data_IF_708041922553
#
_entry.id   IF_708041922553
#
_cell.length_a   1.000
_cell.length_b   1.000
_cell.length_c   1.000
_cell.angle_alpha   90.00
_cell.angle_beta   90.00
_cell.angle_gamma   90.00
#
_symmetry.space_group_name_H-M   'P 1'
#
loop_
_entity.id
_entity.type
_entity.pdbx_description
1 polymer ?
#
# COMPACT_ATOMS: atom_id res chain seq x y z
N UNK A 1 -3.12 -28.07 -12.47
CA UNK A 1 -2.07 -26.99 -11.14
C UNK A 1 -3.56 -26.59 -10.12
N UNK A 2 -3.09 -26.92 -8.87
CA UNK A 2 -4.25 -25.88 -7.86
C UNK A 2 -4.14 -24.32 -8.08
N UNK A 3 -5.44 -23.80 -8.51
CA UNK A 3 -4.97 -22.10 -9.34
C UNK A 3 -4.84 -21.47 -7.54
N UNK A 4 -3.72 -21.31 -7.08
CA UNK A 4 -3.19 -20.18 -6.07
C UNK A 4 -3.24 -18.99 -6.44
N UNK A 5 -4.53 -18.66 -5.33
CA UNK A 5 -4.66 -16.81 -5.76
C UNK A 5 -4.02 -16.27 -4.64
N UNK A 6 -2.93 -15.48 -4.72
CA UNK A 6 -2.41 -14.62 -3.88
C UNK A 6 -2.78 -13.59 -4.28
N UNK A 7 -3.51 -12.82 -3.16
CA UNK A 7 -3.87 -11.24 -2.45
C UNK A 7 -2.70 -10.50 -1.59
N UNK A 8 -2.00 -9.30 -2.43
CA UNK A 8 -1.27 -8.36 -2.26
C UNK A 8 -1.74 -6.98 -1.65
N UNK A 9 -1.63 -6.37 -0.33
CA UNK A 9 -2.07 -5.29 0.68
C UNK A 9 -0.78 -4.81 0.79
N UNK A 10 -0.68 -4.04 0.05
CA UNK A 10 0.61 -3.14 0.12
C UNK A 10 0.05 -1.68 0.75
N UNK A 11 0.46 -1.22 2.52
CA UNK A 11 0.49 -0.52 3.06
C UNK A 11 1.90 0.69 3.14
N UNK A 12 2.12 1.77 3.21
CA UNK A 12 3.01 2.87 3.79
C UNK A 12 2.53 4.27 3.85
N UNK A 13 3.37 4.92 4.70
CA UNK A 13 2.84 6.16 5.08
C UNK A 13 3.49 7.39 3.21
N UNK A 14 4.51 6.92 2.94
CA UNK A 14 4.98 7.35 1.89
C UNK A 14 4.44 7.17 0.36
N UNK A 15 3.65 7.96 -0.54
CA UNK A 15 3.14 7.89 -1.62
C UNK A 15 3.91 7.00 -2.84
N UNK A 16 5.13 7.47 -2.94
CA UNK A 16 6.59 7.45 -3.76
C UNK A 16 6.80 6.18 -3.59
N UNK A 17 7.23 5.92 -2.52
CA UNK A 17 8.04 4.55 -1.97
C UNK A 17 7.16 3.51 -2.77
N UNK A 18 5.02 3.60 -2.53
CA UNK A 18 4.39 2.19 -2.69
C UNK A 18 4.46 2.23 -3.98
N UNK A 19 4.36 3.39 -4.72
CA UNK A 19 4.03 3.37 -6.34
C UNK A 19 5.52 2.57 -6.38
N UNK A 20 6.54 3.39 -6.53
CA UNK A 20 7.87 2.64 -7.06
C UNK A 20 7.67 0.71 -6.71
N UNK A 21 7.68 0.56 -5.05
CA UNK A 21 7.15 -1.03 -4.68
C UNK A 21 6.10 -1.79 -5.65
N UNK A 22 4.99 -1.01 -5.89
CA UNK A 22 3.94 -1.66 -6.38
C UNK A 22 4.27 -2.24 -8.26
N UNK A 23 5.08 -1.03 -8.87
CA UNK A 23 5.81 -1.01 -9.86
C UNK A 23 6.46 -2.15 -10.07
N UNK A 24 7.57 -2.60 -9.30
CA UNK A 24 8.24 -3.58 -9.06
C UNK A 24 7.82 -5.08 -9.16
N UNK A 25 7.06 -5.13 -8.55
CA UNK A 25 6.29 -5.71 -7.91
C UNK A 25 5.06 -6.39 -9.32
N UNK A 26 4.75 -5.59 -9.69
CA UNK A 26 3.75 -5.86 -11.05
C UNK A 26 4.76 -6.26 -12.09
N UNK A 27 5.29 -5.70 -12.66
CA UNK A 27 6.78 -6.17 -13.82
C UNK A 27 7.36 -7.80 -13.52
N UNK A 28 7.65 -7.76 -12.29
CA UNK A 28 7.92 -9.09 -11.78
C UNK A 28 7.23 -10.38 -11.85
N UNK A 29 5.95 -9.83 -11.89
CA UNK A 29 4.50 -10.90 -11.62
C UNK A 29 4.36 -11.36 -13.29
N UNK A 30 4.66 -10.19 -14.43
CA UNK A 30 3.87 -10.21 -15.32
C UNK A 30 5.33 -11.12 -16.08
N UNK A 31 6.55 -10.86 -15.52
CA UNK A 31 7.45 -11.48 -16.58
C UNK A 31 7.72 -12.94 -15.92
N UNK A 32 6.98 -13.49 -14.64
CA UNK A 32 6.65 -15.14 -14.66
C UNK A 32 5.74 -15.41 -15.15
N UNK A 33 4.41 -15.13 -16.29
CA UNK A 33 3.65 -15.47 -16.18
C UNK A 33 2.41 -15.18 -15.52
N UNK A 34 2.31 -14.90 -14.36
CA UNK A 34 0.91 -14.89 -13.49
C UNK A 34 0.05 -13.60 -13.92
N UNK A 35 -1.24 -13.81 -13.77
CA UNK A 35 -2.27 -13.64 -14.38
C UNK A 35 -2.01 -12.10 -13.15
N UNK A 36 -1.98 -11.17 -13.74
CA UNK A 36 -2.10 -9.64 -12.52
C UNK A 36 -3.70 -8.86 -12.75
N UNK A 37 -4.17 -8.77 -11.78
CA UNK A 37 -5.35 -7.60 -11.52
C UNK A 37 -4.04 -6.95 -11.21
N UNK A 38 -4.57 -5.23 -11.91
CA UNK A 38 -3.90 -3.92 -11.63
C UNK A 38 -3.79 -3.66 -10.14
N UNK A 39 -2.95 -2.72 -10.04
CA UNK A 39 -2.94 -2.15 -8.36
C UNK A 39 -4.33 -1.03 -8.35
N UNK A 40 -4.72 -1.95 -7.25
CA UNK A 40 -6.39 -0.74 -7.52
C UNK A 40 -5.88 -0.24 -6.06
N UNK A 41 -5.67 1.13 -6.17
CA UNK A 41 -5.56 2.19 -5.15
C UNK A 41 -7.12 2.09 -4.11
N UNK A 42 -6.65 1.90 -2.54
CA UNK A 42 -7.72 2.32 -1.68
C UNK A 42 -7.45 2.99 -0.96
N UNK A 43 -8.98 4.14 -0.78
CA UNK A 43 -8.70 5.11 0.25
C UNK A 43 -8.01 5.00 1.08
N UNK A 44 -6.89 6.46 1.24
CA UNK A 44 -6.18 6.66 2.56
C UNK A 44 -6.49 6.29 3.68
N UNK A 45 -6.57 5.56 4.71
CA UNK A 45 -7.16 6.39 6.22
C UNK A 45 -6.39 7.34 6.73
N UNK A 46 -7.05 8.01 7.26
CA UNK A 46 -6.44 9.17 7.56
C UNK A 46 -6.58 9.23 9.46
N UNK A 47 -6.46 8.91 10.16
CA UNK A 47 -6.38 9.19 11.89
C UNK A 47 -5.71 10.42 12.59
N UNK A 48 -6.31 11.13 12.98
CA UNK A 48 -6.51 12.39 13.25
C UNK A 48 -6.45 12.05 15.11
N UNK A 49 -5.24 12.41 15.88
CA UNK A 49 -5.16 12.27 17.30
C UNK A 49 -4.68 14.43 17.55
N UNK A 50 -5.75 14.10 18.30
CA UNK A 50 -5.75 15.51 18.92
C UNK A 50 -4.85 15.89 20.53
N UNK A 51 -3.87 16.58 20.53
CA UNK A 51 -2.81 16.32 21.70
C UNK A 51 -2.52 17.80 22.67
N UNK A 52 -2.59 18.02 23.30
CA UNK A 52 -2.39 18.99 24.16
C UNK A 52 -1.43 19.75 23.65
N UNK A 53 -1.14 21.04 23.51
CA UNK A 53 0.33 21.73 22.62
C UNK A 53 0.95 21.77 23.50
N UNK A 54 0.48 22.33 25.44
CA UNK A 54 1.06 22.94 26.33
C UNK A 54 0.67 21.83 27.66
N UNK A 55 1.98 21.31 28.10
CA UNK A 55 1.48 21.01 29.28
C UNK A 55 1.20 21.72 30.57
N UNK A 56 0.83 23.28 30.75
CA UNK A 56 0.44 23.72 31.78
C UNK A 56 -0.10 25.12 30.87
N UNK A 57 -1.32 25.97 32.28
CA UNK A 57 -2.49 26.60 31.20
C UNK A 57 -1.58 28.14 30.27
N UNK A 58 -2.68 28.30 29.51
CA UNK A 58 -2.55 29.71 28.64
C UNK A 58 -2.90 30.96 29.56
#
# INVERSE_FOLDING_TARGET
MQNQRIRIRLKAFDHRLIDQSTAEIVETAKRTGAQVRGPIPLPTRTERFTVLISPHVN
#
